data_IF_626143412800
#
_entry.id   IF_626143412800
#
_cell.length_a   1.000
_cell.length_b   1.000
_cell.length_c   1.000
_cell.angle_alpha   90.00
_cell.angle_beta   90.00
_cell.angle_gamma   90.00
#
_symmetry.space_group_name_H-M   'P 1'
#
loop_
_entity.id
_entity.type
_entity.pdbx_description
1 polymer ?
#
# COMPACT_ATOMS: atom_id res chain seq x y z
N UNK A 1 20.80 -7.47 9.97
CA UNK A 1 19.71 -8.58 10.59
C UNK A 1 18.24 -7.85 10.55
N UNK A 2 17.93 -7.60 9.71
CA UNK A 2 16.18 -6.76 9.15
C UNK A 2 15.54 -7.99 10.16
N UNK A 3 14.77 -7.96 11.31
CA UNK A 3 13.60 -8.99 11.60
C UNK A 3 12.41 -9.35 10.62
N UNK A 4 11.71 -10.28 10.21
CA UNK A 4 10.67 -9.85 9.19
C UNK A 4 9.41 -9.98 10.43
N UNK A 5 8.55 -8.76 10.10
CA UNK A 5 7.72 -8.44 10.82
C UNK A 5 6.62 -8.94 10.13
N UNK A 6 6.07 -10.06 10.52
CA UNK A 6 5.08 -10.79 10.60
C UNK A 6 3.83 -10.39 10.79
N UNK A 7 3.00 -10.46 9.78
CA UNK A 7 1.73 -9.27 9.71
C UNK A 7 1.16 -9.69 7.94
N UNK A 8 0.46 -10.76 8.18
CA UNK A 8 -0.74 -11.49 7.47
C UNK A 8 -1.38 -10.71 6.45
N UNK A 9 -1.58 -11.64 5.49
CA UNK A 9 -2.30 -11.66 4.48
C UNK A 9 -3.61 -10.99 3.84
N UNK A 10 -3.54 -9.58 4.17
CA UNK A 10 -4.32 -8.45 3.87
C UNK A 10 -3.93 -7.76 2.83
N UNK A 11 -4.73 -7.50 1.37
CA UNK A 11 -5.05 -6.94 0.31
C UNK A 11 -5.05 -5.27 1.18
N UNK A 12 -5.55 -3.94 -0.13
CA UNK A 12 -5.49 -2.98 0.23
C UNK A 12 -7.07 -2.91 0.93
N UNK A 13 -7.85 -3.94 0.37
CA UNK A 13 -9.59 -3.87 1.32
C UNK A 13 -9.46 -4.31 2.48
N UNK A 14 -8.93 -3.75 3.73
CA UNK A 14 -9.39 -4.25 5.26
C UNK A 14 -10.27 -3.46 5.49
N UNK A 15 -10.81 -4.47 7.00
CA UNK A 15 -12.43 -3.40 7.57
C UNK A 15 -12.20 -2.50 7.97
N UNK A 16 -10.70 -1.73 7.91
CA UNK A 16 -10.56 -0.42 8.11
C UNK A 16 -10.82 0.22 6.97
N UNK A 17 -9.66 0.05 6.24
CA UNK A 17 -10.09 0.68 4.80
C UNK A 17 -11.73 0.18 4.14
N UNK A 18 -12.61 -0.22 4.17
CA UNK A 18 -14.10 -0.75 3.96
C UNK A 18 -14.55 0.37 5.08
N UNK A 19 -14.91 0.67 6.21
CA UNK A 19 -15.11 1.59 6.77
C UNK A 19 -15.05 3.27 6.70
N UNK A 20 -13.69 3.49 6.25
CA UNK A 20 -13.44 4.36 5.58
C UNK A 20 -14.33 4.93 4.26
N UNK A 21 -14.36 4.17 3.56
CA UNK A 21 -15.28 3.83 2.26
C UNK A 21 -16.37 3.97 2.21
N UNK A 22 -17.45 3.18 3.04
CA UNK A 22 -18.83 3.53 4.04
C UNK A 22 -18.90 4.53 4.28
N UNK A 23 -17.82 5.43 5.17
CA UNK A 23 -17.90 6.77 5.68
C UNK A 23 -17.52 8.02 4.56
N UNK A 24 -17.35 7.87 3.55
CA UNK A 24 -17.32 8.97 2.60
C UNK A 24 -18.59 9.69 1.98
N UNK A 25 -18.27 10.60 1.55
CA UNK A 25 -19.43 11.30 0.87
C UNK A 25 -19.30 10.43 -0.62
N UNK A 26 -20.69 10.94 -0.75
CA UNK A 26 -21.14 10.18 -2.52
C UNK A 26 -20.23 10.24 -3.24
N UNK A 27 -19.57 11.69 -3.36
CA UNK A 27 -18.85 12.20 -4.72
C UNK A 27 -17.33 11.76 -4.65
N UNK A 28 -16.95 11.47 -2.96
CA UNK A 28 -15.73 11.24 -2.62
C UNK A 28 -15.08 10.20 -2.99
N UNK A 29 -13.74 10.74 -3.70
CA UNK A 29 -13.02 9.49 -4.50
C UNK A 29 -12.07 8.92 -3.17
N UNK A 30 -12.24 7.80 -3.04
CA UNK A 30 -11.03 6.91 -2.17
C UNK A 30 -10.46 5.87 -2.95
N UNK A 31 -9.42 5.43 -2.84
CA UNK A 31 -8.20 4.19 -3.56
C UNK A 31 -7.98 3.57 -1.99
N UNK A 32 -7.99 2.50 -1.96
CA UNK A 32 -7.50 2.10 -0.44
C UNK A 32 -5.89 1.72 -0.73
N UNK A 33 -5.55 1.48 -2.32
CA UNK A 33 -4.25 1.29 -2.56
C UNK A 33 -3.36 2.74 -2.50
N UNK A 34 -3.76 3.79 -2.40
CA UNK A 34 -2.90 5.22 -2.46
C UNK A 34 -2.60 5.27 -1.66
N UNK A 35 -1.94 4.72 -0.28
CA UNK A 35 -1.24 4.98 0.84
C UNK A 35 0.11 4.11 0.36
N UNK A 36 -0.34 2.79 0.02
CA UNK A 36 0.82 2.17 -0.26
C UNK A 36 1.70 2.43 -1.82
N UNK A 37 0.90 3.46 -2.28
CA UNK A 37 1.41 3.87 -3.77
C UNK A 37 2.16 5.06 -3.21
N UNK A 38 1.55 5.69 -2.34
CA UNK A 38 2.91 6.63 -2.03
C UNK A 38 3.87 6.66 -0.88
N UNK A 39 4.41 5.11 -0.35
CA UNK A 39 5.19 4.37 0.31
C UNK A 39 6.31 4.37 -1.11
N UNK A 40 5.61 3.44 -2.09
CA UNK A 40 6.29 3.19 -3.15
C UNK A 40 6.96 4.04 -4.08
N UNK A 41 6.63 5.07 -3.93
CA UNK A 41 7.21 6.71 -4.65
C UNK A 41 7.90 7.28 -4.10
N UNK A 42 7.69 7.16 -2.87
CA UNK A 42 8.91 8.01 -1.48
C UNK A 42 10.01 6.70 -1.60
N UNK A 43 10.16 6.15 -1.82
CA UNK A 43 11.06 4.91 -1.98
C UNK A 43 11.73 5.16 -2.97
N UNK A 44 11.09 5.26 -4.20
CA UNK A 44 11.81 5.99 -5.67
C UNK A 44 12.36 6.92 -5.83
N UNK A 45 11.59 7.79 -5.63
CA UNK A 45 12.32 9.42 -5.48
C UNK A 45 13.65 9.57 -4.64
N UNK A 46 13.88 8.36 -3.81
CA UNK A 46 15.49 8.38 -2.80
C UNK A 46 16.20 7.25 -2.93
N UNK A 47 15.52 6.12 -4.46
CA UNK A 47 16.51 5.71 -4.59
C UNK A 47 16.68 5.77 -6.34
N UNK A 48 16.64 7.37 -6.55
CA UNK A 48 16.88 7.17 -8.06
C UNK A 48 15.86 6.88 -8.66
N UNK A 49 15.14 6.53 -8.56
CA UNK A 49 14.21 5.40 -9.72
C UNK A 49 14.64 3.86 -9.55
N UNK A 50 15.57 4.01 -8.26
CA UNK A 50 15.86 1.98 -8.33
C UNK A 50 15.04 0.78 -7.31
N UNK A 51 13.87 0.07 -8.36
CA UNK A 51 13.17 -0.38 -8.11
C UNK A 51 13.57 -1.68 -7.04
N UNK A 52 15.01 -2.01 -7.28
CA UNK A 52 15.39 -3.18 -6.24
C UNK A 52 15.58 -2.54 -5.58
N UNK A 53 15.85 -1.55 -4.65
CA UNK A 53 15.56 -1.26 -3.34
C UNK A 53 14.71 -0.64 -2.37
N UNK A 54 13.71 -0.96 -3.14
CA UNK A 54 12.21 -0.88 -2.98
C UNK A 54 10.66 -2.18 -3.09
N UNK A 55 11.17 -3.25 -3.20
CA UNK A 55 10.69 -4.71 -3.16
C UNK A 55 9.26 -4.35 -1.98
N UNK A 56 10.01 -4.62 -0.88
CA UNK A 56 9.23 -4.53 0.11
C UNK A 56 8.04 -3.35 0.39
N UNK A 57 7.83 -2.11 -0.89
CA UNK A 57 7.04 -1.72 -0.91
C UNK A 57 6.43 -1.79 -1.92
N UNK A 58 6.74 -3.01 -2.90
CA UNK A 58 5.58 -3.53 -4.49
C UNK A 58 4.98 -4.60 -3.78
N UNK A 59 4.90 -5.11 -2.89
CA UNK A 59 3.73 -6.18 -2.44
C UNK A 59 2.52 -6.44 -2.92
N UNK A 60 2.13 -5.12 -3.97
CA UNK A 60 0.35 -5.80 -4.13
C UNK A 60 0.20 -6.31 -5.50
N UNK A 61 0.80 -6.77 -6.05
CA UNK A 61 0.78 -7.39 -7.72
C UNK A 61 0.05 -9.08 -7.48
N UNK A 62 0.04 -9.76 -6.43
CA UNK A 62 0.05 -11.02 -6.64
C UNK A 62 -0.75 -11.73 -6.05
N UNK A 63 -2.14 -11.36 -5.68
CA UNK A 63 -2.93 -11.73 -5.14
C UNK A 63 -4.33 -11.13 -5.65
N UNK A 64 -4.90 -12.02 -6.78
CA UNK A 64 -6.22 -12.37 -7.16
C UNK A 64 -6.17 -13.70 -7.28
#
# INVERSE_FOLDING_TARGET
>A
MATPSDGSKEGPWTDETKQKFEGKSKSEFYDPCQEAAQRSYKCLYRNNGDKSMCGEYFQYVLHA
#
